data_IF_511080564328
#
_entry.id   IF_511080564328
#
_cell.length_a   1.000
_cell.length_b   1.000
_cell.length_c   1.000
_cell.angle_alpha   90.00
_cell.angle_beta   90.00
_cell.angle_gamma   90.00
#
_symmetry.space_group_name_H-M   'P 1'
#
loop_
_entity.id
_entity.type
_entity.pdbx_description
1 polymer ?
#
# COMPACT_ATOMS: atom_id res chain seq x y z
N UNK A 1 -12.70 -40.38 -48.83
CA UNK A 1 -12.37 -41.06 -47.28
C UNK A 1 -10.46 -40.05 -47.04
N UNK A 2 -10.87 -39.12 -45.83
CA UNK A 2 -9.51 -38.44 -45.52
C UNK A 2 -9.55 -38.63 -43.78
N UNK A 3 -8.33 -39.22 -43.19
CA UNK A 3 -8.13 -39.74 -42.04
C UNK A 3 -7.93 -38.37 -41.33
N UNK A 4 -9.14 -38.45 -40.27
CA UNK A 4 -8.84 -37.14 -39.37
C UNK A 4 -7.50 -37.56 -38.45
N UNK A 5 -6.50 -37.11 -38.41
CA UNK A 5 -5.04 -37.08 -37.84
C UNK A 5 -5.65 -36.38 -36.32
N UNK A 6 -5.57 -36.86 -35.18
CA UNK A 6 -5.73 -36.86 -33.90
C UNK A 6 -4.28 -36.06 -33.65
N UNK A 7 -4.47 -34.17 -33.50
CA UNK A 7 -3.47 -33.62 -33.46
C UNK A 7 -3.30 -34.10 -31.63
N UNK A 8 -1.77 -34.32 -31.40
CA UNK A 8 -1.55 -34.77 -30.17
C UNK A 8 -1.87 -33.80 -29.09
N UNK A 9 -2.23 -34.66 -28.18
CA UNK A 9 -2.63 -34.19 -26.59
C UNK A 9 -1.23 -33.60 -25.86
N UNK A 10 -0.25 -33.45 -26.70
CA UNK A 10 1.11 -33.62 -26.58
C UNK A 10 1.45 -32.10 -25.65
N UNK A 11 0.88 -30.69 -26.67
CA UNK A 11 0.72 -29.60 -26.26
C UNK A 11 0.19 -29.10 -25.19
N UNK A 12 0.08 -29.75 -23.66
CA UNK A 12 -0.88 -29.47 -22.63
C UNK A 12 0.41 -30.30 -21.21
N UNK A 13 1.48 -30.56 -22.02
CA UNK A 13 2.87 -31.30 -20.81
C UNK A 13 3.82 -30.68 -21.06
N UNK A 14 3.95 -29.95 -20.92
CA UNK A 14 4.97 -28.65 -20.25
C UNK A 14 4.49 -27.93 -19.15
N UNK A 15 4.19 -28.68 -17.98
CA UNK A 15 3.57 -27.71 -16.75
C UNK A 15 3.63 -29.05 -15.80
N UNK A 16 4.66 -29.79 -15.77
CA UNK A 16 4.83 -30.91 -14.82
C UNK A 16 6.00 -30.67 -14.13
N UNK A 17 6.78 -29.61 -13.86
CA UNK A 17 8.53 -29.07 -13.23
C UNK A 17 8.63 -28.00 -12.59
N UNK A 18 7.23 -27.24 -12.10
CA UNK A 18 7.51 -26.48 -11.00
C UNK A 18 7.13 -26.85 -9.74
N UNK A 19 8.13 -26.85 -8.63
CA UNK A 19 7.95 -27.19 -7.47
C UNK A 19 7.17 -26.03 -7.05
N UNK A 20 6.25 -25.79 -5.74
CA UNK A 20 5.92 -24.86 -4.82
C UNK A 20 7.60 -24.34 -4.68
N UNK A 21 8.15 -23.91 -4.51
CA UNK A 21 9.74 -23.57 -4.07
C UNK A 21 10.06 -22.85 -5.64
N UNK A 22 9.50 -23.54 -6.56
CA UNK A 22 10.47 -22.30 -8.01
C UNK A 22 9.57 -21.58 -8.12
N UNK A 23 8.00 -21.48 -8.04
CA UNK A 23 6.82 -20.40 -8.28
C UNK A 23 7.56 -19.76 -6.92
N UNK A 24 8.03 -19.95 -5.84
CA UNK A 24 8.45 -18.87 -5.06
C UNK A 24 10.01 -18.22 -5.44
N UNK A 25 10.17 -18.62 -5.90
CA UNK A 25 11.66 -18.31 -6.36
C UNK A 25 11.23 -17.23 -8.07
N UNK A 26 10.43 -17.82 -8.66
CA UNK A 26 10.11 -17.13 -9.91
C UNK A 26 9.92 -15.65 -9.27
N UNK A 27 8.78 -15.66 -8.37
CA UNK A 27 8.52 -14.41 -7.37
C UNK A 27 9.23 -13.53 -7.14
N UNK A 28 10.73 -13.86 -6.81
CA UNK A 28 11.93 -12.88 -6.78
C UNK A 28 11.82 -12.32 -7.82
N UNK A 29 11.47 -11.34 -8.25
CA UNK A 29 12.07 -10.65 -9.09
C UNK A 29 12.24 -9.32 -8.18
N UNK A 30 13.82 -9.41 -8.15
CA UNK A 30 14.67 -8.48 -6.62
C UNK A 30 13.76 -7.42 -6.07
N UNK A 31 12.81 -8.33 -5.00
CA UNK A 31 12.05 -7.00 -4.12
C UNK A 31 13.42 -6.18 -3.43
N UNK A 32 13.86 -4.66 -3.69
CA UNK A 32 14.23 -3.53 -2.64
C UNK A 32 14.94 -4.08 -1.49
N UNK A 33 16.02 -4.21 -1.32
CA UNK A 33 15.85 -4.57 0.43
C UNK A 33 16.00 -3.26 1.18
N UNK A 34 15.47 -3.33 2.34
CA UNK A 34 15.43 -2.25 3.52
C UNK A 34 17.03 -1.55 3.51
N UNK A 35 16.77 -0.30 3.50
CA UNK A 35 17.71 0.76 4.02
C UNK A 35 18.18 -0.16 5.32
N UNK A 36 19.43 -0.15 5.38
CA UNK A 36 20.41 -0.53 6.62
C UNK A 36 20.18 0.65 8.04
N UNK A 37 19.91 2.09 7.56
CA UNK A 37 19.53 2.83 8.35
C UNK A 37 18.33 3.13 9.00
N UNK A 38 17.48 2.20 8.87
CA UNK A 38 15.85 2.10 9.20
C UNK A 38 16.33 1.09 10.61
N UNK A 39 15.21 1.53 11.15
CA UNK A 39 15.02 0.91 12.86
C UNK A 39 14.64 -0.55 12.15
N UNK A 40 14.48 -1.90 13.06
CA UNK A 40 13.82 -3.12 12.89
C UNK A 40 12.18 -2.54 12.57
N UNK A 41 11.45 -1.74 13.54
CA UNK A 41 10.30 -1.61 13.23
C UNK A 41 9.80 -1.17 11.65
N UNK A 42 10.93 0.01 11.47
CA UNK A 42 11.47 0.38 10.27
C UNK A 42 11.21 -0.32 8.81
N UNK A 43 11.96 -1.47 9.41
CA UNK A 43 12.57 -2.06 8.48
C UNK A 43 11.35 -3.29 7.98
N UNK A 44 10.36 -3.88 9.13
CA UNK A 44 9.26 -4.58 8.72
C UNK A 44 7.84 -3.73 8.40
N UNK A 45 7.89 -1.91 8.53
CA UNK A 45 6.84 -1.39 7.96
C UNK A 45 7.43 -1.77 5.89
N UNK A 46 8.72 -1.36 5.89
CA UNK A 46 9.02 -1.54 4.57
C UNK A 46 9.10 -2.19 3.60
N UNK A 47 8.89 -3.01 4.62
CA UNK A 47 9.30 -4.72 3.72
C UNK A 47 7.94 -5.21 3.46
N UNK A 48 6.33 -4.85 4.69
CA UNK A 48 5.01 -4.96 4.31
C UNK A 48 4.59 -4.11 2.74
N UNK A 49 5.01 -2.64 2.88
CA UNK A 49 4.82 -1.94 1.89
C UNK A 49 5.50 -2.45 0.82
N UNK A 50 6.68 -2.72 0.54
CA UNK A 50 7.01 -3.31 -0.91
C UNK A 50 6.51 -4.88 -1.45
N UNK A 51 5.65 -5.60 -0.06
CA UNK A 51 5.44 -6.70 -0.48
C UNK A 51 3.70 -7.12 -0.98
N UNK A 52 3.54 -5.68 -0.36
CA UNK A 52 2.01 -5.07 -0.64
C UNK A 52 1.65 -4.87 -2.17
N UNK A 53 3.24 -4.13 -2.79
CA UNK A 53 3.44 -3.20 -3.67
C UNK A 53 3.51 -4.09 -4.74
N UNK A 54 2.63 -4.22 -6.23
CA UNK A 54 3.01 -5.33 -7.68
C UNK A 54 4.80 -4.52 -7.91
N UNK A 55 5.60 -6.01 -8.22
CA UNK A 55 6.79 -5.49 -8.74
C UNK A 55 7.20 -4.45 -9.35
N UNK A 56 6.49 -4.05 -10.64
CA UNK A 56 6.18 -2.87 -11.65
C UNK A 56 6.31 -2.00 -11.05
N UNK A 57 5.46 -1.49 -9.58
CA UNK A 57 5.23 -0.32 -9.11
C UNK A 57 6.16 0.58 -8.60
N UNK A 58 7.63 -0.13 -8.23
CA UNK A 58 8.71 0.30 -7.47
C UNK A 58 9.84 0.56 -7.97
N UNK A 59 9.82 1.79 -8.89
CA UNK A 59 11.28 2.21 -9.47
C UNK A 59 12.12 2.26 -8.36
N UNK A 60 13.25 2.37 -8.48
CA UNK A 60 14.05 2.42 -7.80
C UNK A 60 14.83 3.87 -6.87
N UNK A 61 13.81 5.19 -8.33
CA UNK A 61 14.30 6.67 -8.10
C UNK A 61 12.71 7.00 -7.11
N UNK A 62 12.25 5.72 -6.85
CA UNK A 62 10.62 6.11 -5.46
C UNK A 62 11.12 5.90 -4.23
N UNK A 63 12.65 4.79 -4.14
CA UNK A 63 12.47 4.45 -2.86
C UNK A 63 12.98 5.76 -1.42
N UNK A 64 13.70 6.62 -1.56
CA UNK A 64 14.23 7.56 -1.04
C UNK A 64 12.49 8.07 -0.82
N UNK A 65 11.71 8.37 -1.36
CA UNK A 65 9.98 8.62 -0.54
C UNK A 65 9.72 7.51 0.08
N UNK A 66 9.54 6.30 -0.58
CA UNK A 66 9.53 5.35 0.41
C UNK A 66 9.69 4.95 2.01
N UNK A 67 11.20 5.57 1.84
CA UNK A 67 11.64 5.64 3.25
C UNK A 67 11.33 6.57 4.19
N UNK A 68 10.96 7.99 3.15
CA UNK A 68 10.21 9.27 4.13
C UNK A 68 8.76 8.52 4.77
N UNK A 69 8.16 7.86 3.98
CA UNK A 69 6.82 7.26 4.06
C UNK A 69 7.07 6.47 4.97
N UNK A 70 7.86 5.24 5.10
CA UNK A 70 8.05 4.35 6.17
C UNK A 70 8.37 5.25 7.67
N UNK A 71 9.20 6.73 7.46
CA UNK A 71 9.46 6.92 9.15
C UNK A 71 8.05 7.86 9.54
N UNK A 72 7.29 8.39 8.02
CA UNK A 72 6.15 8.76 8.79
C UNK A 72 4.80 7.95 9.16
N UNK A 73 4.88 6.87 9.00
CA UNK A 73 4.01 5.90 9.65
C UNK A 73 4.61 5.44 11.00
N UNK A 74 5.99 4.78 10.86
CA UNK A 74 6.41 4.90 12.32
C UNK A 74 6.68 5.94 13.24
N UNK A 75 6.48 7.42 12.88
CA UNK A 75 5.82 8.46 13.63
C UNK A 75 4.95 8.28 14.31
N UNK A 76 4.06 8.35 13.08
CA UNK A 76 2.50 8.38 13.64
C UNK A 76 1.93 7.44 14.74
N UNK A 77 2.55 5.93 14.79
CA UNK A 77 2.59 5.19 15.58
C UNK A 77 3.16 4.98 16.90
N UNK A 78 4.04 6.12 16.94
CA UNK A 78 4.46 6.58 18.35
C UNK A 78 3.40 7.88 18.83
N UNK A 79 2.70 8.67 17.94
CA UNK A 79 2.26 9.65 18.38
C UNK A 79 0.47 9.28 19.07
N UNK A 80 0.18 7.69 18.11
CA UNK A 80 -1.23 7.36 18.26
C UNK A 80 -1.00 6.27 19.80
N UNK A 81 0.00 6.11 20.12
CA UNK A 81 0.21 5.51 21.48
C UNK A 81 0.27 6.06 22.04
N UNK A 82 0.58 7.26 22.20
CA UNK A 82 0.89 8.81 23.30
C UNK A 82 -0.88 9.24 23.68
N UNK A 83 -1.42 9.26 22.18
CA UNK A 83 -2.69 9.81 22.57
C UNK A 83 -3.53 8.77 23.14
N UNK A 84 -3.48 7.53 23.19
CA UNK A 84 -4.36 6.37 23.23
C UNK A 84 -4.22 6.36 24.99
N UNK A 85 -2.60 6.41 25.38
CA UNK A 85 -1.79 6.77 26.63
C UNK A 85 -3.10 7.69 27.28
N UNK A 86 -3.61 9.27 26.81
CA UNK A 86 -3.74 10.04 27.23
C UNK A 86 -4.82 9.90 27.74
N UNK A 87 -5.25 9.89 28.99
CA UNK A 87 -6.40 9.97 30.26
C UNK A 87 -7.39 11.10 30.57
N UNK A 88 -8.33 11.05 30.55
CA UNK A 88 -9.02 12.21 30.86
C UNK A 88 -8.75 13.08 32.21
N UNK A 89 -8.70 12.15 33.09
CA UNK A 89 -8.04 12.78 34.50
C UNK A 89 -6.62 13.83 34.07
N UNK A 90 -6.10 13.97 33.06
CA UNK A 90 -4.69 14.50 33.06
C UNK A 90 -5.38 16.07 32.29
N UNK A 91 -6.62 16.40 31.45
CA UNK A 91 -6.83 17.59 31.44
C UNK A 91 -7.35 18.79 32.21
N UNK A 92 -7.71 18.34 33.40
CA UNK A 92 -7.81 19.29 34.65
C UNK A 92 -5.98 19.43 35.12
N UNK A 93 -5.00 18.88 34.65
CA UNK A 93 -3.95 19.00 35.15
C UNK A 93 -3.14 20.53 34.53
N UNK A 94 -2.54 21.65 35.02
CA UNK A 94 -1.90 21.91 34.12
C UNK A 94 -0.82 21.97 33.48
N UNK A 95 -1.31 22.38 32.14
CA UNK A 95 -0.89 22.06 30.64
C UNK A 95 -0.52 20.78 30.29
N UNK A 96 -1.97 19.99 30.69
CA UNK A 96 -2.79 18.66 30.02
C UNK A 96 -3.61 19.39 28.78
N UNK A 97 -4.67 20.20 28.66
CA UNK A 97 -5.38 20.51 27.33
C UNK A 97 -3.81 20.50 26.50
N UNK A 98 -2.86 21.34 26.39
CA UNK A 98 -1.69 21.78 25.49
C UNK A 98 -0.97 20.57 24.89
N UNK A 99 -0.85 19.71 26.14
CA UNK A 99 -0.03 18.80 25.76
C UNK A 99 -1.29 17.30 24.70
N UNK A 100 -2.15 17.32 25.05
CA UNK A 100 -3.29 16.81 24.21
C UNK A 100 -3.10 17.10 23.04
N UNK A 101 -3.85 18.98 22.72
CA UNK A 101 -3.60 19.31 21.42
C UNK A 101 -1.95 19.40 20.75
N UNK A 102 -0.94 19.00 21.85
CA UNK A 102 0.71 19.25 20.72
C UNK A 102 0.40 18.21 20.16
N UNK A 103 0.03 16.49 20.93
CA UNK A 103 -0.16 15.52 20.04
C UNK A 103 -1.23 15.26 18.84
N UNK A 104 -2.28 16.24 18.74
CA UNK A 104 -3.20 16.20 18.30
C UNK A 104 -2.76 16.80 17.07
N UNK A 105 -1.93 18.05 16.85
CA UNK A 105 -1.41 19.13 15.94
C UNK A 105 -0.53 17.87 15.18
N UNK A 106 0.14 17.16 16.54
CA UNK A 106 1.65 16.61 15.34
C UNK A 106 0.86 14.78 14.52
N UNK A 107 -0.18 14.74 15.18
CA UNK A 107 -0.61 13.54 14.19
C UNK A 107 -1.27 14.03 12.70
N UNK A 108 -2.30 14.99 12.92
CA UNK A 108 -2.14 15.68 11.70
C UNK A 108 -1.85 15.90 10.49
N UNK A 109 -0.48 16.83 11.10
CA UNK A 109 1.10 16.81 10.30
C UNK A 109 1.62 15.41 9.71
N UNK A 110 1.04 14.75 10.41
CA UNK A 110 1.85 12.93 10.08
C UNK A 110 0.87 12.61 8.86
N UNK A 111 -0.61 12.77 9.34
CA UNK A 111 -1.28 12.15 8.37
C UNK A 111 -1.64 12.65 7.16
N UNK A 112 -1.50 14.15 7.32
CA UNK A 112 -1.20 14.69 5.64
C UNK A 112 0.08 14.47 5.16
N UNK A 113 1.30 14.29 5.94
CA UNK A 113 2.42 13.72 5.36
C UNK A 113 2.10 12.23 4.90
N UNK A 114 1.78 11.26 5.23
CA UNK A 114 1.24 10.15 4.53
C UNK A 114 0.34 10.08 3.73
N UNK A 115 -0.48 11.18 3.54
CA UNK A 115 -1.30 11.08 2.23
C UNK A 115 -0.99 11.34 1.13
N UNK A 116 0.32 12.27 1.39
CA UNK A 116 0.93 13.04 0.51
C UNK A 116 1.87 12.14 -0.28
N UNK A 117 3.08 11.47 0.73
CA UNK A 117 3.85 10.87 -0.14
C UNK A 117 3.32 8.82 -0.58
N UNK A 118 1.60 8.80 0.13
CA UNK A 118 1.22 7.81 -0.50
C UNK A 118 0.58 7.98 -1.90
N UNK A 119 -0.11 9.03 -2.15
CA UNK A 119 -0.42 9.28 -3.13
C UNK A 119 0.86 9.41 -4.47
N UNK A 120 2.15 10.32 -3.92
CA UNK A 120 2.84 10.32 -4.99
C UNK A 120 3.49 8.92 -5.36
N UNK A 121 3.61 7.92 -4.40
CA UNK A 121 3.93 6.70 -4.67
C UNK A 121 2.78 5.78 -5.21
N UNK A 122 1.75 6.31 -5.47
CA UNK A 122 0.56 5.89 -6.42
C UNK A 122 0.26 4.46 -5.32
N UNK A 123 -0.07 4.48 -4.43
CA UNK A 123 -0.43 3.30 -3.39
C UNK A 123 -1.71 3.51 -2.83
N UNK A 124 -2.41 4.26 -3.16
CA UNK A 124 -4.05 4.28 -2.91
C UNK A 124 -4.59 4.32 -4.36
N UNK A 125 -5.57 4.02 -4.33
CA UNK A 125 -6.50 3.81 -5.68
C UNK A 125 -6.97 4.61 -6.04
N UNK A 126 -6.88 6.00 -5.60
CA UNK A 126 -7.72 6.99 -6.62
C UNK A 126 -6.14 7.11 -7.61
N UNK A 127 -5.20 6.89 -7.18
CA UNK A 127 -3.87 7.21 -8.38
C UNK A 127 -4.01 6.14 -9.07
N UNK A 128 -4.53 5.02 -8.81
CA UNK A 128 -4.45 3.92 -10.08
C UNK A 128 -5.98 4.37 -10.98
N UNK A 129 -6.53 5.36 -10.76
CA UNK A 129 -7.76 5.50 -11.94
C UNK A 129 -7.22 6.28 -12.81
N UNK A 130 -6.84 5.75 -14.10
CA UNK A 130 -6.51 6.95 -15.40
C UNK A 130 -7.84 7.94 -15.75
N UNK A 131 -7.65 8.90 -16.07
CA UNK A 131 -8.36 10.11 -16.55
C UNK A 131 -9.49 9.42 -17.86
N UNK A 132 -8.55 8.36 -18.14
CA UNK A 132 -9.03 7.87 -19.67
C UNK A 132 -10.77 6.80 -19.16
N UNK A 133 -10.41 6.35 -17.77
CA UNK A 133 -11.69 5.68 -17.46
C UNK A 133 -12.96 6.08 -16.77
N UNK A 134 -12.27 7.62 -16.48
CA UNK A 134 -13.32 8.30 -15.32
C UNK A 134 -14.82 8.61 -16.31
N UNK A 135 -14.61 8.90 -17.90
CA UNK A 135 -15.99 9.34 -18.53
C UNK A 135 -16.26 8.05 -18.82
N UNK A 136 -15.70 6.53 -18.69
CA UNK A 136 -16.94 5.21 -18.78
C UNK A 136 -17.36 4.63 -17.73
N UNK A 137 -16.80 5.12 -16.69
CA UNK A 137 -17.53 5.18 -15.23
C UNK A 137 -19.05 5.98 -15.44
N UNK A 138 -18.58 7.40 -15.44
CA UNK A 138 -19.82 8.24 -15.79
C UNK A 138 -21.42 7.75 -16.60
N UNK A 139 -20.66 6.80 -17.64
CA UNK A 139 -21.31 6.59 -18.95
C UNK A 139 -22.18 5.16 -18.20
N UNK A 140 -21.40 4.06 -17.66
CA UNK A 140 -22.27 3.24 -17.33
C UNK A 140 -23.24 3.29 -16.35
N UNK A 141 -23.27 4.45 -15.81
CA UNK A 141 -24.21 4.63 -14.78
C UNK A 141 -25.73 5.31 -15.68
N UNK A 142 -26.35 4.42 -15.77
CA UNK A 142 -27.94 4.48 -16.09
C UNK A 142 -28.48 4.69 -15.47
N UNK A 143 -29.04 6.43 -15.29
CA UNK A 143 -30.20 6.61 -13.84
C UNK A 143 -30.88 5.91 -13.96
N UNK A 144 -30.87 4.73 -13.06
CA UNK A 144 -31.80 3.84 -12.37
C UNK A 144 -32.52 4.84 -11.63
N UNK A 145 -33.69 4.62 -11.25
CA UNK A 145 -34.48 5.37 -10.20
C UNK A 145 -33.76 5.50 -9.20
N UNK A 146 -33.54 6.85 -8.73
CA UNK A 146 -33.62 7.38 -7.59
C UNK A 146 -33.87 6.08 -6.18
N UNK A 147 -33.37 6.04 -4.92
CA UNK A 147 -33.73 5.33 -4.02
C UNK A 147 -34.78 5.97 -3.23
N UNK A 148 -35.45 7.24 -3.39
CA UNK A 148 -36.70 7.84 -3.22
C UNK A 148 -37.45 8.02 -4.66
N UNK A 149 -37.55 7.44 -5.38
CA UNK A 149 -39.00 7.29 -6.32
C UNK A 149 -39.70 6.13 -6.24
#
# INVERSE_FOLDING_TARGET
MMKRGRKSAAAFETQAGRTIADLANVSRTARHEAPEHLTDEQQAIWRSLIDAAPAAMMPTEALPVLVELVKAVSRAGVIAYETNRFKAEWFGVDGGPERYERLQRMADREARLIASLSTKLRLTPQARIRPERAGVIEQDHRPGRRPWD
#
